data_IF_692268694941
#
_entry.id   IF_692268694941
#
_cell.length_a   1.000
_cell.length_b   1.000
_cell.length_c   1.000
_cell.angle_alpha   90.00
_cell.angle_beta   90.00
_cell.angle_gamma   90.00
#
_symmetry.space_group_name_H-M   'P 1'
#
loop_
_entity.id
_entity.type
_entity.pdbx_description
1 polymer ?
#
# COMPACT_ATOMS: atom_id res chain seq x y z
N UNK A 1 47.65 -10.50 39.48
CA UNK A 1 45.84 -11.07 39.74
C UNK A 1 45.56 -10.96 38.24
N UNK A 2 45.50 -11.97 37.21
CA UNK A 2 44.78 -11.72 35.64
C UNK A 2 42.99 -11.50 35.87
N UNK A 3 42.90 -10.49 35.59
CA UNK A 3 41.07 -10.74 35.55
C UNK A 3 40.77 -11.34 34.23
N UNK A 4 39.79 -12.13 34.14
CA UNK A 4 39.49 -13.03 33.39
C UNK A 4 38.20 -12.26 32.51
N UNK A 5 38.76 -12.12 30.92
CA UNK A 5 37.53 -11.11 30.33
C UNK A 5 36.37 -12.27 30.00
N UNK A 6 35.22 -11.88 29.90
CA UNK A 6 34.08 -12.53 30.61
C UNK A 6 33.06 -12.74 29.50
N UNK A 7 33.39 -13.43 28.39
CA UNK A 7 32.94 -13.46 27.61
C UNK A 7 31.45 -14.15 26.95
N UNK A 8 30.56 -14.01 27.83
CA UNK A 8 29.04 -14.07 27.78
C UNK A 8 28.42 -12.67 27.72
N UNK A 9 28.64 -11.55 27.79
CA UNK A 9 27.87 -10.16 27.66
C UNK A 9 27.90 -9.70 26.58
N UNK A 10 28.77 -9.42 25.94
CA UNK A 10 28.67 -8.84 24.47
C UNK A 10 28.05 -9.91 23.65
N UNK A 11 27.70 -11.28 23.67
CA UNK A 11 26.81 -12.04 22.66
C UNK A 11 25.51 -11.67 23.29
N UNK A 12 24.74 -11.12 24.18
CA UNK A 12 23.73 -11.05 24.72
C UNK A 12 23.10 -9.49 24.03
N UNK A 13 23.70 -9.04 24.07
CA UNK A 13 23.85 -7.09 23.78
C UNK A 13 24.00 -7.20 22.16
N UNK A 14 24.44 -8.00 21.55
CA UNK A 14 24.11 -8.67 20.26
C UNK A 14 23.06 -8.79 19.50
N UNK A 15 22.07 -9.78 20.42
CA UNK A 15 21.02 -10.58 19.92
C UNK A 15 19.99 -9.19 20.23
N UNK A 16 19.99 -8.09 21.11
CA UNK A 16 18.89 -7.44 21.69
C UNK A 16 18.93 -6.59 20.50
N UNK A 17 20.30 -5.94 19.78
CA UNK A 17 19.65 -4.93 18.40
C UNK A 17 19.49 -5.58 17.42
N UNK A 18 19.49 -6.37 17.01
CA UNK A 18 19.01 -7.76 15.82
C UNK A 18 17.26 -7.70 16.01
N UNK A 19 16.76 -7.86 17.69
CA UNK A 19 15.59 -7.72 17.69
C UNK A 19 14.72 -6.27 17.57
N UNK A 20 15.47 -5.43 17.66
CA UNK A 20 15.31 -4.08 17.79
C UNK A 20 15.27 -3.65 16.33
N UNK A 21 16.11 -3.90 15.38
CA UNK A 21 15.95 -3.92 14.33
C UNK A 21 15.30 -4.48 13.19
N UNK A 22 14.55 -5.80 13.44
CA UNK A 22 13.48 -6.07 13.05
C UNK A 22 11.81 -5.38 13.49
N UNK A 23 11.95 -5.29 14.37
CA UNK A 23 10.94 -4.41 15.32
C UNK A 23 10.68 -2.82 14.54
N UNK A 24 11.81 -2.51 14.35
CA UNK A 24 11.99 -1.04 13.84
C UNK A 24 11.60 -0.70 12.52
N UNK A 25 12.02 -2.18 11.82
CA UNK A 25 11.25 -2.40 10.24
C UNK A 25 9.72 -2.25 10.22
N UNK A 26 9.18 -2.71 11.18
CA UNK A 26 7.28 -2.83 11.48
C UNK A 26 7.04 -1.92 11.82
N UNK A 27 8.10 -0.88 12.70
CA UNK A 27 7.11 0.56 13.04
C UNK A 27 7.27 1.88 12.13
N UNK A 28 8.82 1.55 11.58
CA UNK A 28 8.74 2.36 10.47
C UNK A 28 7.99 2.30 9.31
N UNK A 29 7.16 0.88 9.05
CA UNK A 29 6.38 0.96 8.25
C UNK A 29 4.99 1.21 8.08
N UNK A 30 4.76 1.57 9.47
CA UNK A 30 3.32 1.97 9.98
C UNK A 30 3.17 2.54 11.51
N UNK A 31 2.57 3.41 11.88
CA UNK A 31 2.61 3.84 12.97
C UNK A 31 2.81 5.06 13.93
N UNK A 32 2.71 6.00 13.17
CA UNK A 32 2.46 7.65 13.76
C UNK A 32 2.83 9.04 13.12
N UNK A 33 2.17 8.67 12.21
CA UNK A 33 1.41 10.15 11.27
C UNK A 33 0.52 10.96 12.44
N UNK A 34 1.23 12.23 13.10
CA UNK A 34 0.03 12.72 13.67
C UNK A 34 -0.34 13.73 12.55
N UNK A 35 -1.44 13.33 11.70
CA UNK A 35 -1.49 14.63 10.73
C UNK A 35 -3.14 14.78 11.86
N UNK A 36 -2.87 15.71 12.40
CA UNK A 36 -4.07 16.85 12.73
C UNK A 36 -4.78 17.66 11.14
N UNK A 37 -4.91 16.57 9.76
CA UNK A 37 -5.56 17.10 9.23
C UNK A 37 -6.92 18.00 9.08
N UNK A 38 -6.77 19.47 9.40
CA UNK A 38 -7.88 19.94 9.55
C UNK A 38 -8.48 19.99 8.36
N UNK A 39 -9.80 18.96 8.10
CA UNK A 39 -10.07 18.37 7.50
C UNK A 39 -10.92 19.82 6.55
N UNK A 40 -11.01 20.33 5.97
CA UNK A 40 -11.39 21.37 4.97
C UNK A 40 -12.94 20.79 4.71
N UNK A 41 -13.97 21.01 5.54
CA UNK A 41 -15.33 20.43 4.82
C UNK A 41 -15.57 19.92 3.80
N UNK A 42 -15.78 18.85 3.40
CA UNK A 42 -15.79 18.11 1.70
C UNK A 42 -14.59 17.63 1.30
N UNK A 43 -13.64 17.58 1.58
CA UNK A 43 -12.03 17.01 1.01
C UNK A 43 -11.93 15.77 2.37
N UNK A 44 -11.93 14.49 1.24
CA UNK A 44 -11.38 13.57 1.92
C UNK A 44 -9.71 13.42 1.85
N UNK A 45 -9.29 12.53 3.05
CA UNK A 45 -7.92 12.06 3.06
C UNK A 45 -7.60 10.49 2.71
N UNK A 46 -7.58 10.09 1.28
CA UNK A 46 -6.91 8.84 1.27
C UNK A 46 -5.43 8.49 1.16
N UNK A 47 -4.99 7.33 1.34
CA UNK A 47 -3.87 6.43 0.85
C UNK A 47 -4.95 5.78 -0.12
N UNK A 48 -3.14 5.39 -0.92
CA UNK A 48 -3.35 4.21 -1.77
C UNK A 48 -1.88 3.85 -2.05
N UNK A 49 -1.91 2.51 -2.16
CA UNK A 49 -0.48 1.65 -1.92
C UNK A 49 -0.67 0.98 -2.92
N UNK A 50 0.12 1.01 -3.63
CA UNK A 50 0.73 0.15 -4.95
C UNK A 50 1.58 -0.79 -4.49
N UNK A 51 1.48 -2.17 -4.73
CA UNK A 51 2.07 -3.11 -4.54
C UNK A 51 2.62 -4.65 -5.85
N UNK A 52 3.95 -4.45 -6.08
CA UNK A 52 4.25 -5.51 -7.05
C UNK A 52 5.23 -6.60 -6.01
N UNK A 53 4.94 -7.45 -5.74
CA UNK A 53 5.96 -8.40 -5.32
C UNK A 53 7.21 -8.88 -5.46
N UNK A 54 7.00 -8.88 -6.75
CA UNK A 54 7.65 -9.95 -7.86
C UNK A 54 8.91 -8.75 -8.59
N UNK A 55 8.68 -7.59 -8.41
CA UNK A 55 9.69 -6.17 -8.38
C UNK A 55 10.03 -5.58 -7.52
N UNK A 56 9.61 -6.10 -6.48
CA UNK A 56 9.85 -5.75 -4.97
C UNK A 56 9.46 -3.93 -4.80
N UNK A 57 8.18 -3.81 -5.36
CA UNK A 57 7.61 -2.32 -5.55
C UNK A 57 6.64 -2.26 -4.27
N UNK A 58 6.57 -1.27 -3.37
CA UNK A 58 5.73 -1.14 -2.49
C UNK A 58 5.73 0.34 -2.54
N UNK A 59 5.03 1.24 -2.90
CA UNK A 59 4.59 2.19 -2.97
C UNK A 59 3.70 3.03 -2.53
N UNK A 60 3.28 4.05 -1.45
CA UNK A 60 2.34 5.01 -1.19
C UNK A 60 1.84 6.31 -1.39
N UNK A 61 0.69 6.44 -2.17
CA UNK A 61 0.09 7.81 -1.97
C UNK A 61 -0.59 7.92 -1.74
N UNK A 62 -0.24 9.30 -0.95
CA UNK A 62 -1.82 10.31 -0.32
C UNK A 62 -1.87 11.42 -0.81
N UNK A 63 -3.58 11.38 -0.72
CA UNK A 63 -4.57 12.46 -1.65
C UNK A 63 -5.38 12.83 -0.84
N UNK A 64 -5.62 14.13 -1.36
CA UNK A 64 -6.53 15.11 0.06
C UNK A 64 -7.69 15.46 -1.70
N UNK A 65 -8.53 14.74 -1.80
CA UNK A 65 -9.83 14.25 -2.50
C UNK A 65 -11.23 15.12 -2.39
N UNK A 66 -11.58 15.63 -3.76
CA UNK A 66 -13.42 15.86 -3.47
C UNK A 66 -13.96 15.10 -3.85
N UNK A 67 -13.32 13.97 -5.12
CA UNK A 67 -13.90 12.67 -5.76
C UNK A 67 -14.99 12.08 -5.07
N UNK A 68 -15.75 11.22 -5.56
CA UNK A 68 -17.11 10.60 -5.10
C UNK A 68 -16.45 8.75 -4.82
N UNK A 69 -15.71 8.76 -5.77
CA UNK A 69 -15.43 6.89 -6.12
C UNK A 69 -13.73 7.01 -6.24
N UNK A 70 -13.14 6.08 -6.29
CA UNK A 70 -12.11 5.45 -6.00
C UNK A 70 -11.71 5.81 -7.53
N UNK A 71 -12.46 4.99 -8.69
CA UNK A 71 -12.26 5.46 -10.21
C UNK A 71 -11.90 6.83 -10.48
N UNK A 72 -12.62 7.63 -9.51
CA UNK A 72 -12.56 9.15 -10.24
C UNK A 72 -11.04 9.76 -9.84
N UNK A 73 -10.79 9.65 -8.87
CA UNK A 73 -9.42 9.68 -7.85
C UNK A 73 -8.56 9.26 -8.88
N UNK A 74 -8.23 7.72 -9.32
CA UNK A 74 -7.42 7.37 -10.14
C UNK A 74 -7.12 7.84 -11.50
N UNK A 75 -8.18 8.28 -12.12
CA UNK A 75 -8.48 8.95 -13.35
C UNK A 75 -7.69 10.24 -13.10
N UNK A 76 -7.88 10.98 -12.39
CA UNK A 76 -7.57 12.55 -12.10
C UNK A 76 -5.92 12.66 -11.87
N UNK A 77 -5.51 11.83 -10.74
CA UNK A 77 -4.27 11.21 -10.80
C UNK A 77 -3.47 10.97 -11.42
N UNK A 78 -3.90 10.23 -12.77
CA UNK A 78 -3.64 9.66 -13.90
C UNK A 78 -2.77 8.12 -13.18
N UNK A 79 -2.25 7.46 -12.33
CA UNK A 79 -2.02 6.65 -11.62
C UNK A 79 -2.03 5.15 -12.23
N UNK A 80 -3.11 5.12 -13.17
CA UNK A 80 -3.26 3.97 -13.66
C UNK A 80 -3.90 3.66 -15.13
N UNK A 81 -4.19 2.81 -16.03
CA UNK A 81 -4.10 2.29 -16.85
C UNK A 81 -5.67 1.56 -16.78
N UNK A 82 -6.08 2.17 -17.93
CA UNK A 82 -8.16 1.28 -17.44
C UNK A 82 -8.26 1.11 -18.95
N UNK A 83 -8.76 -0.42 -19.20
CA UNK A 83 -9.48 -0.45 -20.58
C UNK A 83 -11.43 -0.88 -20.51
N UNK A 84 -12.06 -0.59 -21.00
CA UNK A 84 -13.69 -0.84 -20.80
C UNK A 84 -13.68 -2.37 -21.51
N UNK A 85 -14.58 -2.73 -20.51
CA UNK A 85 -15.08 -4.63 -20.92
C UNK A 85 -16.63 -3.82 -20.34
N UNK A 86 -17.28 -5.84 -21.10
CA UNK A 86 -18.58 -5.44 -20.24
C UNK A 86 -19.14 -5.54 -18.67
N UNK A 87 -18.19 -5.48 -18.17
CA UNK A 87 -18.24 -5.85 -16.34
C UNK A 87 -17.87 -4.19 -16.29
N UNK A 88 -17.40 -3.49 -16.77
CA UNK A 88 -16.96 -1.98 -16.17
C UNK A 88 -15.42 -1.81 -16.77
N UNK A 89 -14.75 -0.80 -16.14
CA UNK A 89 -13.74 -0.86 -16.60
C UNK A 89 -12.73 -1.78 -15.94
N UNK A 90 -11.52 -2.24 -16.44
CA UNK A 90 -10.82 -3.21 -16.11
C UNK A 90 -9.00 -2.54 -15.75
N UNK A 91 -8.47 -2.38 -14.74
CA UNK A 91 -7.42 -1.61 -14.58
C UNK A 91 -6.53 -2.76 -15.51
N UNK A 92 -5.64 -2.25 -16.39
CA UNK A 92 -4.66 -2.71 -17.06
C UNK A 92 -2.87 -2.32 -16.83
N UNK A 93 -3.06 -1.15 -15.69
CA UNK A 93 -1.79 -0.94 -15.35
C UNK A 93 -1.81 -0.05 -14.25
N UNK A 94 -1.15 0.50 -13.31
CA UNK A 94 -0.36 0.78 -12.03
C UNK A 94 0.76 1.91 -11.88
N UNK A 95 0.71 2.99 -11.92
CA UNK A 95 2.42 3.27 -12.05
C UNK A 95 2.91 3.25 -13.23
N UNK A 96 2.81 2.88 -14.40
CA UNK A 96 3.56 2.39 -15.96
C UNK A 96 3.61 1.01 -15.65
N UNK A 97 3.17 0.09 -14.51
CA UNK A 97 3.44 -1.37 -14.59
C UNK A 97 2.42 -1.69 -15.04
N UNK A 98 2.47 -2.53 -16.57
CA UNK A 98 1.46 -3.31 -16.79
C UNK A 98 0.88 -4.64 -16.35
N UNK A 99 -0.40 -5.49 -16.20
CA UNK A 99 -0.55 -6.60 -16.21
C UNK A 99 -0.27 -7.38 -17.56
N UNK A 100 0.19 -8.29 -17.51
CA UNK A 100 0.09 -9.16 -18.39
C UNK A 100 -0.33 -10.20 -18.88
N UNK A 101 -1.92 -10.22 -19.42
CA UNK A 101 -2.70 -11.49 -19.56
C UNK A 101 -2.23 -12.66 -19.51
N UNK A 102 -1.08 -12.58 -20.56
CA UNK A 102 -0.45 -14.10 -20.88
C UNK A 102 0.13 -14.81 -19.55
N UNK A 103 0.37 -13.94 -18.72
CA UNK A 103 0.80 -14.68 -17.49
C UNK A 103 0.05 -14.79 -16.41
N UNK A 104 -1.30 -14.59 -17.00
CA UNK A 104 -2.38 -14.62 -15.77
C UNK A 104 -2.03 -13.51 -14.57
N UNK A 105 -1.47 -12.04 -15.01
CA UNK A 105 -1.43 -10.80 -13.93
C UNK A 105 -2.60 -10.18 -14.28
N UNK A 106 -2.98 -9.53 -12.83
CA UNK A 106 -3.94 -8.55 -12.94
C UNK A 106 -3.50 -7.55 -11.55
N UNK A 107 -4.63 -6.52 -11.64
CA UNK A 107 -4.70 -5.56 -10.55
C UNK A 107 -5.38 -6.20 -9.24
N UNK A 108 -5.18 -6.47 -8.36
CA UNK A 108 -6.65 -6.84 -7.40
C UNK A 108 -6.83 -5.32 -6.65
N UNK A 109 -7.84 -5.01 -6.24
CA UNK A 109 -8.39 -4.27 -5.20
C UNK A 109 -8.74 -4.23 -3.63
N UNK A 110 -7.88 -3.56 -2.66
CA UNK A 110 -8.21 -4.25 -1.48
C UNK A 110 -9.07 -2.43 -0.90
N UNK A 111 -9.58 -2.68 -0.40
CA UNK A 111 -10.29 -1.31 0.70
C UNK A 111 -10.41 -1.65 1.81
N UNK A 112 -9.21 -0.85 2.72
CA UNK A 112 -8.94 -0.97 4.22
C UNK A 112 -8.11 -2.51 4.52
N UNK A 113 -7.98 -3.04 3.56
CA UNK A 113 -7.15 -4.17 4.10
C UNK A 113 -8.64 -5.41 3.39
N UNK A 114 -9.34 -5.37 3.31
CA UNK A 114 -10.40 -6.44 2.48
C UNK A 114 -10.56 -6.16 1.37
N UNK A 115 -10.34 -7.39 0.35
CA UNK A 115 -10.76 -7.52 -1.25
C UNK A 115 -11.82 -6.60 -2.12
N UNK A 116 -12.04 -5.67 -2.49
CA UNK A 116 -13.18 -5.56 -2.81
C UNK A 116 -14.23 -5.99 -3.98
N UNK A 117 -15.44 -6.16 -3.53
CA UNK A 117 -16.23 -7.09 -4.42
C UNK A 117 -17.06 -6.36 -5.67
N UNK A 118 -16.57 -5.00 -5.73
CA UNK A 118 -17.25 -4.22 -6.80
C UNK A 118 -15.64 -3.60 -7.15
N UNK A 119 -15.60 -2.95 -8.58
CA UNK A 119 -14.74 -2.22 -9.26
C UNK A 119 -15.05 -1.08 -8.92
N UNK A 120 -13.48 -0.28 -8.96
CA UNK A 120 -12.84 1.05 -8.71
C UNK A 120 -14.16 1.85 -8.72
N UNK A 121 -15.08 1.93 -9.58
CA UNK A 121 -15.92 3.31 -10.07
C UNK A 121 -17.22 2.67 -9.12
N UNK A 122 -17.54 1.95 -8.08
CA UNK A 122 -18.35 1.23 -6.69
C UNK A 122 -17.76 1.79 -5.43
N UNK A 123 -16.55 2.03 -5.56
CA UNK A 123 -16.11 2.12 -4.32
C UNK A 123 -16.39 3.48 -3.96
N UNK A 124 -16.96 3.88 -2.93
CA UNK A 124 -17.36 5.13 -2.54
C UNK A 124 -16.09 5.76 -1.28
N UNK A 125 -15.47 6.59 -2.36
CA UNK A 125 -14.34 7.51 -1.14
C UNK A 125 -14.82 7.94 -0.13
N UNK A 126 -14.33 7.53 1.31
CA UNK A 126 -14.28 7.83 3.16
C UNK A 126 -12.82 8.94 3.51
N UNK A 127 -13.36 9.88 3.99
CA UNK A 127 -11.46 10.07 4.79
C UNK A 127 -11.33 9.15 5.51
N UNK A 128 -9.71 8.97 5.78
CA UNK A 128 -9.15 8.19 5.94
C UNK A 128 -9.22 6.80 5.51
N UNK A 129 -9.74 6.59 4.60
CA UNK A 129 -9.90 5.37 3.90
C UNK A 129 -8.29 4.59 3.18
N UNK A 130 -8.13 3.75 3.28
CA UNK A 130 -6.45 2.98 2.26
C UNK A 130 -7.17 2.21 1.45
N UNK A 131 -6.40 2.17 0.18
CA UNK A 131 -6.93 1.54 -1.02
C UNK A 131 -5.48 0.56 -1.39
N UNK A 132 -5.58 -0.73 -1.56
CA UNK A 132 -4.59 -1.46 -1.81
C UNK A 132 -4.32 -1.75 -3.58
N UNK A 133 -3.50 -1.36 -4.65
CA UNK A 133 -3.73 -2.06 -5.59
C UNK A 133 -2.64 -2.89 -5.50
N UNK A 134 -2.95 -4.11 -6.04
CA UNK A 134 -1.98 -5.29 -5.97
C UNK A 134 -1.74 -6.39 -7.08
N UNK A 135 -0.69 -6.27 -7.83
CA UNK A 135 -0.37 -7.27 -8.73
C UNK A 135 -0.59 -8.24 -8.04
N UNK A 136 -1.47 -9.79 -8.61
CA UNK A 136 -1.39 -10.71 -8.63
C UNK A 136 -1.21 -11.77 -9.43
N UNK A 137 -0.80 -12.60 -9.53
CA UNK A 137 -0.78 -14.41 -10.50
C UNK A 137 -1.96 -15.23 -10.33
N UNK A 138 -2.58 -15.68 -11.51
CA UNK A 138 -2.94 -17.15 -11.32
C UNK A 138 -2.56 -18.47 -11.40
N UNK A 139 -2.98 -18.88 -10.90
CA UNK A 139 -2.34 -20.27 -11.03
C UNK A 139 -2.45 -21.09 -11.65
#
# INVERSE_FOLDING_TARGET
MKKQKSFKIELIVSVLIILLAIGGVFLARGGFSNNKNTTQAGQNNVEVNVVNEKEDYDKTYSFETEEKTLGDLLDKEKLVEYQDSDYGRYITGVDGMKADDSKQLWWSVEVNGESSQTGVDGIEIKDGDKYTLRMMEGY
#
